data_IF_738321145141
#
_entry.id   IF_738321145141
#
_cell.length_a   1.000
_cell.length_b   1.000
_cell.length_c   1.000
_cell.angle_alpha   90.00
_cell.angle_beta   90.00
_cell.angle_gamma   90.00
#
_symmetry.space_group_name_H-M   'P 1'
#
loop_
_entity.id
_entity.type
_entity.pdbx_description
1 polymer ?
#
# COMPACT_ATOMS: atom_id res chain seq x y z
N UNK A 1 -6.44 20.29 12.09
CA UNK A 1 -6.83 19.10 12.01
C UNK A 1 -7.42 17.94 11.50
N UNK A 2 -8.23 17.87 10.93
CA UNK A 2 -9.32 17.68 9.96
C UNK A 2 -8.62 16.36 8.10
N UNK A 3 -7.59 17.80 8.21
CA UNK A 3 -7.06 17.01 6.79
C UNK A 3 -5.76 15.74 7.49
N UNK A 4 -5.18 16.19 8.41
CA UNK A 4 -4.88 14.62 9.30
C UNK A 4 -5.25 13.57 9.46
N UNK A 5 -6.87 13.73 10.27
CA UNK A 5 -7.79 12.61 10.35
C UNK A 5 -7.62 11.62 9.25
N UNK A 6 -8.23 12.48 7.77
CA UNK A 6 -8.84 12.10 6.92
C UNK A 6 -6.81 10.84 5.95
N UNK A 7 -6.00 11.79 6.24
CA UNK A 7 -4.95 11.12 5.57
C UNK A 7 -4.33 10.04 5.93
N UNK A 8 -3.88 10.40 7.28
CA UNK A 8 -3.62 9.34 8.43
C UNK A 8 -4.75 7.77 8.31
N UNK A 9 -5.85 7.89 8.36
CA UNK A 9 -7.03 6.66 8.14
C UNK A 9 -6.77 6.40 7.32
N UNK A 10 -6.67 6.88 5.70
CA UNK A 10 -6.76 6.52 4.41
C UNK A 10 -5.39 5.67 4.76
N UNK A 11 -4.27 6.53 4.99
CA UNK A 11 -2.65 5.31 4.85
C UNK A 11 -2.65 4.22 6.12
N UNK A 12 -3.37 4.06 6.97
CA UNK A 12 -3.60 3.01 7.98
C UNK A 12 -4.52 2.10 6.81
N UNK A 13 -5.74 2.69 6.66
CA UNK A 13 -6.56 1.59 5.78
C UNK A 13 -5.76 1.08 4.81
N UNK A 14 -4.94 1.92 3.83
CA UNK A 14 -4.21 1.37 2.55
C UNK A 14 -3.43 0.31 3.11
N UNK A 15 -2.20 0.15 4.07
CA UNK A 15 -1.21 -0.68 4.78
C UNK A 15 -2.04 -2.13 4.65
N UNK A 16 -3.79 -1.61 5.76
CA UNK A 16 -3.92 -3.20 5.88
C UNK A 16 -4.82 -3.78 5.00
N UNK A 17 -5.05 -3.12 3.70
CA UNK A 17 -5.63 -4.12 2.29
C UNK A 17 -4.26 -4.21 1.88
N UNK A 18 -3.13 -3.14 1.72
CA UNK A 18 -1.72 -4.00 0.67
C UNK A 18 -1.92 -5.60 1.78
N UNK A 19 -1.42 -5.43 3.18
CA UNK A 19 -1.16 -6.65 3.76
C UNK A 19 -2.16 -7.52 3.76
N UNK A 20 -3.31 -7.13 3.61
CA UNK A 20 -4.69 -8.65 3.24
C UNK A 20 -4.47 -9.39 2.00
N UNK A 21 -4.05 -8.29 1.11
CA UNK A 21 -3.35 -8.76 -0.41
C UNK A 21 -2.67 -9.45 -0.75
N UNK A 22 -1.61 -9.13 -0.13
CA UNK A 22 -0.19 -9.93 0.01
C UNK A 22 -0.53 -11.72 0.71
N UNK A 23 -1.49 -11.64 2.09
CA UNK A 23 -1.81 -12.61 2.52
C UNK A 23 -2.60 -13.57 1.54
N UNK A 24 -3.65 -12.98 1.04
CA UNK A 24 -4.02 -14.11 0.45
C UNK A 24 -3.79 -14.33 -1.43
N UNK A 25 -2.78 -13.54 -1.64
CA UNK A 25 -2.06 -14.13 -3.14
C UNK A 25 -0.76 -15.04 -2.49
N UNK A 26 -0.20 -14.75 -1.40
CA UNK A 26 0.49 -16.19 -0.77
C UNK A 26 -0.37 -17.36 -0.47
N UNK A 27 -1.58 -17.31 0.02
CA UNK A 27 -2.33 -18.72 -0.12
C UNK A 27 -2.51 -19.42 -0.70
N UNK A 28 -3.23 -18.21 -2.26
CA UNK A 28 -3.52 -18.50 -3.16
C UNK A 28 -2.12 -19.38 -3.88
N UNK A 29 -1.54 -18.99 -3.64
CA UNK A 29 0.10 -19.42 -4.38
C UNK A 29 0.11 -21.12 -3.55
N UNK A 30 0.16 -21.62 -2.59
CA UNK A 30 0.18 -22.37 -1.81
C UNK A 30 -1.06 -22.93 -2.13
N UNK A 31 -2.37 -23.02 -2.31
CA UNK A 31 -3.19 -23.44 -2.22
C UNK A 31 -3.01 -24.24 -3.84
N UNK A 32 -2.53 -23.50 -5.05
CA UNK A 32 -2.13 -23.65 -6.53
C UNK A 32 -1.44 -24.56 -6.19
N UNK A 33 -0.09 -25.05 -5.84
CA UNK A 33 0.82 -25.65 -5.71
C UNK A 33 0.78 -27.27 -5.08
N UNK A 34 -0.03 -26.95 -3.83
CA UNK A 34 -0.88 -28.19 -3.42
C UNK A 34 -2.08 -29.10 -4.63
N UNK A 35 -2.87 -28.36 -4.95
CA UNK A 35 -3.94 -28.64 -5.76
C UNK A 35 -3.14 -28.99 -6.86
N UNK A 36 -2.18 -28.06 -7.83
CA UNK A 36 -1.86 -28.80 -9.09
C UNK A 36 -0.78 -29.83 -9.27
N UNK A 37 0.06 -30.25 -8.23
CA UNK A 37 0.90 -30.92 -8.49
C UNK A 37 0.41 -32.45 -8.94
N UNK A 38 1.03 -32.55 -9.86
CA UNK A 38 0.75 -34.07 -10.89
C UNK A 38 1.71 -34.93 -10.43
N UNK A 39 1.66 -36.36 -10.59
CA UNK A 39 2.87 -37.14 -10.64
C UNK A 39 2.22 -38.18 -11.54
N UNK A 40 2.94 -39.62 -11.85
CA UNK A 40 2.72 -40.44 -13.05
C UNK A 40 1.25 -41.40 -12.94
N UNK A 41 1.25 -41.29 -11.82
CA UNK A 41 0.08 -42.14 -11.26
C UNK A 41 -1.22 -41.36 -11.30
N UNK A 42 -1.21 -39.75 -11.59
CA UNK A 42 -2.57 -39.24 -12.16
C UNK A 42 -3.39 -39.64 -12.67
N UNK A 43 -4.75 -40.20 -13.12
CA UNK A 43 -5.66 -40.75 -13.97
C UNK A 43 -5.56 -39.34 -14.66
N UNK A 44 -6.23 -39.57 -16.09
CA UNK A 44 -6.80 -39.46 -17.30
C UNK A 44 -7.40 -37.93 -16.76
N UNK A 45 -8.81 -38.60 -16.33
CA UNK A 45 -10.22 -38.22 -15.60
C UNK A 45 -9.57 -37.16 -15.12
N UNK A 46 -8.37 -37.22 -13.86
CA UNK A 46 -8.27 -36.57 -13.28
C UNK A 46 -7.24 -35.20 -13.48
N UNK A 47 -6.62 -35.62 -14.47
CA UNK A 47 -5.86 -34.07 -14.92
C UNK A 47 -7.23 -33.18 -15.84
N UNK A 48 -7.97 -34.37 -16.72
CA UNK A 48 -9.25 -32.98 -16.94
C UNK A 48 -9.77 -32.28 -16.24
N UNK A 49 -10.29 -32.46 -15.40
CA UNK A 49 -11.17 -32.03 -13.97
C UNK A 49 -9.87 -31.08 -13.20
N UNK A 50 -8.74 -31.09 -13.04
CA UNK A 50 -7.27 -30.41 -13.00
C UNK A 50 -7.72 -29.12 -14.32
N UNK A 51 -7.91 -29.90 -15.06
CA UNK A 51 -6.98 -28.53 -15.95
C UNK A 51 -8.34 -27.44 -16.28
N UNK A 52 -9.79 -27.96 -16.13
CA UNK A 52 -11.04 -27.23 -15.92
C UNK A 52 -10.95 -26.18 -14.39
N UNK A 53 -10.87 -27.34 -13.70
CA UNK A 53 -10.43 -26.30 -12.64
C UNK A 53 -9.11 -25.33 -12.16
N UNK A 54 -7.88 -25.70 -13.27
CA UNK A 54 -7.13 -24.05 -13.53
C UNK A 54 -7.77 -23.07 -14.56
N UNK A 55 -8.76 -23.46 -15.29
CA UNK A 55 -9.29 -21.71 -15.72
C UNK A 55 -10.21 -21.18 -14.91
N UNK A 56 -10.91 -21.78 -14.04
CA UNK A 56 -11.51 -20.93 -13.47
C UNK A 56 -10.59 -20.35 -12.05
N UNK A 57 -9.32 -20.89 -11.50
CA UNK A 57 -8.42 -20.03 -10.77
C UNK A 57 -8.10 -19.24 -11.80
N UNK A 58 -7.55 -19.22 -13.08
CA UNK A 58 -7.16 -18.20 -13.80
C UNK A 58 -7.96 -17.02 -13.90
N UNK A 59 -9.53 -17.34 -14.08
CA UNK A 59 -10.38 -16.66 -14.20
C UNK A 59 -10.08 -15.31 -12.85
N UNK A 60 -10.34 -16.11 -11.71
CA UNK A 60 -10.27 -15.84 -10.31
C UNK A 60 -9.05 -15.06 -10.23
N UNK A 61 -7.88 -14.61 -10.65
CA UNK A 61 -6.73 -14.41 -10.67
C UNK A 61 -6.67 -13.00 -11.25
N UNK A 62 -7.24 -13.50 -12.53
CA UNK A 62 -7.76 -11.74 -13.67
C UNK A 62 -8.39 -10.95 -12.74
N UNK A 63 -9.25 -11.42 -11.87
CA UNK A 63 -10.40 -10.55 -11.40
C UNK A 63 -9.66 -9.64 -10.53
N UNK A 64 -8.81 -10.47 -9.60
CA UNK A 64 -8.03 -10.12 -8.80
C UNK A 64 -6.87 -9.48 -8.97
N UNK A 65 -6.19 -9.06 -10.35
CA UNK A 65 -5.29 -8.08 -10.84
C UNK A 65 -5.88 -6.42 -11.12
N UNK A 66 -7.46 -6.30 -11.11
CA UNK A 66 -8.09 -5.34 -11.07
C UNK A 66 -7.99 -4.65 -9.61
N UNK A 67 -8.40 -5.82 -8.83
CA UNK A 67 -8.08 -5.30 -7.30
C UNK A 67 -6.43 -4.43 -7.00
N UNK A 68 -5.69 -5.35 -7.42
CA UNK A 68 -3.72 -4.57 -7.31
C UNK A 68 -4.09 -3.27 -7.87
N UNK A 69 -4.85 -3.45 -8.91
CA UNK A 69 -4.69 -2.16 -9.74
C UNK A 69 -4.99 -0.84 -8.95
N UNK A 70 -6.25 -1.36 -8.51
CA UNK A 70 -6.70 -0.11 -7.24
C UNK A 70 -5.92 0.27 -5.75
N UNK A 71 -5.30 -0.86 -5.68
CA UNK A 71 -4.27 -0.70 -4.65
C UNK A 71 -3.26 0.27 -5.01
N UNK A 72 -2.88 0.12 -6.35
CA UNK A 72 -1.83 0.72 -6.98
C UNK A 72 -2.10 2.01 -7.06
N UNK A 73 -3.17 2.52 -7.51
CA UNK A 73 -3.50 3.79 -8.24
C UNK A 73 -4.31 4.67 -6.51
N UNK A 74 -4.35 3.78 -5.53
CA UNK A 74 -4.38 4.45 -3.92
C UNK A 74 -2.95 4.80 -3.90
N UNK A 75 -2.04 3.89 -3.52
CA UNK A 75 -0.84 4.12 -3.28
C UNK A 75 0.09 5.92 -3.92
N UNK A 76 -0.11 6.27 -5.12
CA UNK A 76 0.08 7.40 -5.49
C UNK A 76 -0.37 8.37 -4.71
N UNK A 77 -1.47 8.82 -4.07
CA UNK A 77 -2.01 9.17 -3.11
C UNK A 77 -1.91 9.51 -1.69
N UNK A 78 -1.35 8.18 -0.93
CA UNK A 78 -0.96 7.72 0.31
C UNK A 78 0.27 8.91 0.99
N UNK A 79 0.01 9.86 1.75
CA UNK A 79 0.96 10.41 2.53
C UNK A 79 1.58 9.57 3.23
N UNK A 80 3.01 10.37 3.71
CA UNK A 80 4.30 9.64 4.43
C UNK A 80 4.23 10.45 5.95
N UNK A 81 3.62 9.03 6.60
CA UNK A 81 3.58 9.33 8.08
C UNK A 81 5.13 8.77 8.74
N UNK A 82 6.45 8.44 8.13
CA UNK A 82 7.20 7.70 8.81
C UNK A 82 8.60 8.67 9.15
N UNK A 83 8.41 9.72 8.24
CA UNK A 83 9.39 10.86 7.82
C UNK A 83 9.07 11.79 9.11
N UNK A 84 8.09 11.78 9.90
CA UNK A 84 6.89 12.79 10.64
C UNK A 84 7.87 12.54 11.83
N UNK A 85 8.64 11.35 12.39
CA UNK A 85 9.66 11.31 13.56
C UNK A 85 10.76 11.45 13.07
N UNK A 86 11.46 12.26 14.66
CA UNK A 86 12.56 12.55 14.49
C UNK A 86 13.81 10.60 14.33
N UNK A 87 13.18 9.74 14.63
CA UNK A 87 13.98 8.47 14.29
C UNK A 87 12.98 7.34 13.17
N UNK A 88 13.37 6.99 12.04
CA UNK A 88 14.85 6.88 12.04
C UNK A 88 15.40 8.55 11.31
N UNK A 89 16.78 8.78 11.23
CA UNK A 89 16.94 10.01 10.65
C UNK A 89 16.39 10.40 9.31
N UNK A 90 16.20 11.55 8.87
CA UNK A 90 15.68 11.52 7.69
C UNK A 90 16.47 11.21 6.45
N UNK A 91 15.97 10.84 5.42
CA UNK A 91 16.95 10.61 4.16
C UNK A 91 16.83 12.04 2.87
N UNK A 92 17.21 12.80 2.84
CA UNK A 92 17.28 13.84 2.03
C UNK A 92 16.38 15.04 2.64
N UNK A 93 16.14 15.85 1.51
CA UNK A 93 15.40 17.04 1.78
C UNK A 93 14.15 16.64 1.12
N UNK A 94 13.02 16.41 2.28
CA UNK A 94 11.65 15.94 1.89
C UNK A 94 10.54 17.09 1.53
N UNK A 95 9.82 16.93 0.72
CA UNK A 95 8.64 17.62 0.18
C UNK A 95 7.78 18.14 1.23
N UNK A 96 7.15 19.23 1.66
CA UNK A 96 5.97 19.58 2.57
C UNK A 96 4.87 19.95 1.99
N UNK A 97 3.90 20.30 2.24
CA UNK A 97 2.52 21.15 2.03
C UNK A 97 1.91 21.40 3.55
N UNK A 98 1.83 22.90 3.57
CA UNK A 98 0.94 23.21 4.47
C UNK A 98 -0.32 23.36 4.45
N UNK A 99 -1.28 22.24 5.22
CA UNK A 99 -2.39 21.84 5.68
C UNK A 99 -3.57 23.29 5.95
N UNK A 100 -2.79 24.52 6.56
CA UNK A 100 -3.52 25.43 7.03
C UNK A 100 -2.49 26.56 6.88
N UNK A 101 -2.84 28.08 6.65
CA UNK A 101 -2.27 29.03 7.44
C UNK A 101 -1.47 29.14 8.27
N UNK A 102 -0.54 29.85 8.59
CA UNK A 102 0.63 30.06 9.69
C UNK A 102 1.64 31.59 9.67
N UNK A 103 1.24 32.64 10.59
CA UNK A 103 1.48 33.60 10.63
C UNK A 103 2.42 34.06 11.10
N UNK A 104 3.55 34.79 11.85
CA UNK A 104 4.41 34.57 12.54
C UNK A 104 5.54 35.76 12.23
N UNK A 105 5.64 36.89 13.06
CA UNK A 105 6.08 38.59 12.36
C UNK A 105 6.49 37.96 10.99
N UNK A 106 7.67 37.84 10.62
CA UNK A 106 8.26 37.46 9.39
C UNK A 106 7.91 37.02 8.39
N UNK A 107 7.01 35.71 8.98
CA UNK A 107 6.79 34.30 8.34
C UNK A 107 5.65 34.38 8.12
N UNK A 108 5.09 33.96 7.10
CA UNK A 108 3.81 34.02 6.62
C UNK A 108 3.82 32.72 5.27
N UNK A 109 2.76 31.45 5.94
CA UNK A 109 2.82 30.66 5.11
C UNK A 109 1.37 30.16 4.54
N UNK A 110 0.87 30.01 3.59
CA UNK A 110 -0.82 29.62 3.32
C UNK A 110 -0.68 28.40 3.22
N UNK A 111 -2.20 28.01 2.98
CA UNK A 111 -2.51 26.69 3.23
C UNK A 111 -2.21 26.48 1.51
N UNK A 112 -1.61 25.43 0.69
CA UNK A 112 -1.33 24.33 0.09
C UNK A 112 0.10 24.71 -0.36
N UNK A 113 1.05 26.08 0.31
CA UNK A 113 2.35 26.29 -0.19
C UNK A 113 2.62 25.19 0.14
N UNK A 114 3.98 24.88 -1.22
CA UNK A 114 4.89 23.98 -0.74
C UNK A 114 6.16 24.43 -0.18
N UNK A 115 6.48 23.47 0.65
CA UNK A 115 7.58 23.71 1.76
C UNK A 115 8.84 22.58 1.26
N UNK A 116 9.86 22.70 2.17
CA UNK A 116 11.30 21.72 2.09
C UNK A 116 11.21 21.91 3.68
N UNK A 117 11.30 20.41 3.89
CA UNK A 117 11.87 19.67 5.50
C UNK A 117 13.34 20.41 5.96
N UNK A 118 13.64 21.13 6.60
CA UNK A 118 15.33 21.05 6.81
C UNK A 118 15.75 20.09 8.10
N UNK A 119 15.15 20.32 9.14
CA UNK A 119 15.15 19.67 10.45
C UNK A 119 13.48 19.24 10.56
N UNK A 120 13.63 17.92 11.02
CA UNK A 120 12.44 17.46 12.16
C UNK A 120 12.90 16.91 13.49
N UNK A 121 14.42 17.20 13.95
CA UNK A 121 14.44 17.39 15.05
C UNK A 121 14.02 18.76 15.88
N UNK A 122 13.57 17.88 17.42
CA UNK A 122 13.03 18.97 17.99
C UNK A 122 13.58 20.28 19.10
N UNK A 123 14.01 21.25 19.10
CA UNK A 123 14.82 22.64 18.19
C UNK A 123 15.46 22.59 20.28
N UNK A 124 14.36 22.10 21.37
CA UNK A 124 14.08 22.15 22.53
C UNK A 124 14.04 21.08 22.88
N UNK A 125 15.07 20.12 23.84
CA UNK A 125 14.47 19.66 24.47
C UNK A 125 15.01 20.51 26.01
#
# INVERSE_FOLDING_TARGET
IEAHLKENSSYFQFFSDVKEAEEFLRKTQEAMKKKFSCDRSVTVTRLEDLLQDSLEEKDHLTQYQSHLAGLANRAKTIVQLKPRSANPPLRGRLPLQAVCDYKQVEITVRKGDPCTLLSNAQPYK
#
